data_IF_803046989171
#
_entry.id   IF_803046989171
#
_cell.length_a   1.000
_cell.length_b   1.000
_cell.length_c   1.000
_cell.angle_alpha   90.00
_cell.angle_beta   90.00
_cell.angle_gamma   90.00
#
_symmetry.space_group_name_H-M   'P 1'
#
loop_
_entity.id
_entity.type
_entity.pdbx_description
1 polymer ?
#
# COMPACT_ATOMS: atom_id res chain seq x y z
N UNK A 1 -26.74 7.19 -36.35
CA UNK A 1 -27.08 6.52 -35.39
C UNK A 1 -25.43 6.14 -35.15
N UNK A 2 -24.63 6.35 -33.81
CA UNK A 2 -23.61 5.88 -33.56
C UNK A 2 -23.74 5.27 -32.77
N UNK A 3 -23.10 4.12 -32.64
CA UNK A 3 -23.08 3.12 -31.75
C UNK A 3 -21.67 3.38 -30.69
N UNK A 4 -21.80 3.65 -29.78
CA UNK A 4 -20.85 3.94 -28.57
C UNK A 4 -20.52 2.52 -28.19
N UNK A 5 -19.46 2.03 -28.37
CA UNK A 5 -18.76 0.83 -27.93
C UNK A 5 -18.49 1.35 -26.55
N UNK A 6 -19.29 1.32 -25.60
CA UNK A 6 -19.21 1.18 -24.15
C UNK A 6 -18.03 0.29 -23.90
N UNK A 7 -16.45 0.82 -24.18
CA UNK A 7 -15.60 -0.02 -23.37
C UNK A 7 -15.92 -0.64 -21.85
N UNK A 8 -16.75 -1.70 -21.61
CA UNK A 8 -16.31 -1.79 -20.51
C UNK A 8 -14.83 -2.84 -20.21
N UNK A 9 -14.68 -1.71 -19.49
CA UNK A 9 -13.36 -2.27 -18.74
C UNK A 9 -14.01 -3.86 -17.96
N UNK A 10 -13.03 -4.51 -18.13
CA UNK A 10 -13.55 -5.70 -17.37
C UNK A 10 -12.50 -5.87 -15.90
N UNK A 11 -13.46 -5.41 -15.12
CA UNK A 11 -13.45 -5.68 -13.41
C UNK A 11 -12.76 -6.96 -13.40
N UNK A 12 -11.19 -7.12 -13.61
CA UNK A 12 -10.96 -8.73 -13.38
C UNK A 12 -11.42 -9.08 -12.09
N UNK A 13 -12.75 -9.91 -12.08
CA UNK A 13 -12.81 -10.52 -10.82
C UNK A 13 -11.78 -11.00 -10.51
N UNK A 14 -12.11 -11.81 -9.09
CA UNK A 14 -10.82 -12.16 -8.13
C UNK A 14 -10.31 -13.73 -8.54
N UNK A 15 -11.41 -14.17 -9.43
CA UNK A 15 -11.67 -15.98 -9.94
C UNK A 15 -10.80 -16.27 -11.10
N UNK A 16 -11.02 -14.79 -11.91
CA UNK A 16 -10.34 -14.97 -12.89
C UNK A 16 -8.42 -14.64 -12.46
N UNK A 17 -8.43 -13.08 -11.21
CA UNK A 17 -6.74 -13.65 -11.20
C UNK A 17 -6.41 -14.79 -10.47
N UNK A 18 -6.67 -15.78 -9.46
CA UNK A 18 -5.73 -16.72 -9.47
C UNK A 18 -5.35 -17.54 -10.75
N UNK A 19 -6.09 -17.72 -11.71
CA UNK A 19 -5.70 -18.40 -12.65
C UNK A 19 -4.58 -17.28 -13.65
N UNK A 20 -4.55 -16.50 -13.42
CA UNK A 20 -3.78 -15.61 -13.39
C UNK A 20 -1.94 -15.74 -12.63
N UNK A 21 -2.44 -15.66 -11.61
CA UNK A 21 -1.16 -16.53 -10.63
C UNK A 21 -0.19 -17.56 -10.63
N UNK A 22 -0.92 -18.64 -11.53
CA UNK A 22 -0.33 -19.66 -11.62
C UNK A 22 1.12 -19.98 -12.78
N UNK A 23 1.11 -18.73 -13.06
CA UNK A 23 2.34 -18.27 -13.74
C UNK A 23 3.72 -18.08 -12.74
N UNK A 24 3.51 -17.47 -11.65
CA UNK A 24 4.22 -17.26 -10.78
C UNK A 24 4.47 -18.83 -9.77
N UNK A 25 3.68 -19.96 -9.80
CA UNK A 25 4.24 -21.04 -9.18
C UNK A 25 2.60 -21.93 -8.50
N UNK A 26 2.35 -22.83 -7.84
CA UNK A 26 1.43 -23.29 -6.89
C UNK A 26 0.56 -22.10 -6.36
N UNK A 27 -0.82 -21.63 -6.53
CA UNK A 27 -1.12 -20.59 -5.52
C UNK A 27 -2.39 -20.41 -5.75
N UNK A 28 -3.37 -20.50 -4.67
CA UNK A 28 -4.66 -20.28 -4.62
C UNK A 28 -5.03 -18.63 -4.47
N UNK A 29 -5.58 -18.68 -4.41
CA UNK A 29 -6.50 -17.06 -4.37
C UNK A 29 -7.57 -17.75 -2.79
N UNK A 30 -7.68 -17.27 -1.91
CA UNK A 30 -8.73 -17.32 -0.52
C UNK A 30 -9.18 -16.29 -0.35
N UNK A 31 -10.41 -15.82 -0.76
CA UNK A 31 -11.90 -14.87 -0.01
C UNK A 31 -12.08 -15.64 1.35
N UNK A 32 -11.87 -14.53 2.18
CA UNK A 32 -12.67 -14.62 3.44
C UNK A 32 -13.55 -13.65 3.98
N UNK A 33 -14.60 -14.80 4.66
CA UNK A 33 -15.63 -13.45 5.61
C UNK A 33 -15.63 -13.21 6.83
N UNK A 34 -15.34 -11.60 7.96
CA UNK A 34 -15.11 -12.03 9.04
C UNK A 34 -13.80 -13.06 9.93
N UNK A 35 -14.24 -13.41 10.59
CA UNK A 35 -13.32 -14.01 11.64
C UNK A 35 -12.87 -15.43 11.95
N UNK A 36 -14.63 -15.83 11.62
CA UNK A 36 -14.83 -17.30 11.62
C UNK A 36 -14.78 -17.67 10.61
N UNK A 37 -15.34 -17.52 9.35
CA UNK A 37 -14.85 -18.11 8.08
C UNK A 37 -12.85 -17.88 7.40
N UNK A 38 -12.16 -17.12 8.22
CA UNK A 38 -11.05 -16.81 8.17
C UNK A 38 -10.54 -17.96 8.93
N UNK A 39 -10.84 -17.81 10.09
CA UNK A 39 -10.04 -19.48 10.72
C UNK A 39 -10.14 -20.26 10.54
N UNK A 40 -11.72 -21.15 9.94
CA UNK A 40 -11.89 -22.40 9.42
C UNK A 40 -10.83 -22.33 8.05
N UNK A 41 -10.72 -21.25 7.31
CA UNK A 41 -9.78 -21.40 5.56
C UNK A 41 -8.68 -21.58 6.47
N UNK A 42 -8.22 -20.75 7.26
CA UNK A 42 -6.97 -20.99 7.61
C UNK A 42 -6.69 -22.65 8.53
N UNK A 43 -7.21 -22.93 9.35
CA UNK A 43 -7.27 -24.37 9.36
C UNK A 43 -7.28 -25.78 8.66
N UNK A 44 -7.94 -25.05 7.46
CA UNK A 44 -8.11 -26.27 6.41
C UNK A 44 -6.91 -25.90 5.41
N UNK A 45 -6.31 -25.19 5.58
CA UNK A 45 -4.98 -24.52 4.25
C UNK A 45 -3.93 -24.95 5.17
N UNK A 46 -3.64 -24.70 6.73
CA UNK A 46 -2.23 -24.58 7.41
C UNK A 46 -2.72 -25.57 8.03
N UNK A 47 -3.45 -25.96 9.14
CA UNK A 47 -4.15 -26.65 10.28
C UNK A 47 -3.43 -25.36 11.41
N UNK A 48 -4.22 -25.02 12.29
CA UNK A 48 -4.38 -24.00 13.04
C UNK A 48 -3.25 -24.23 14.47
N UNK A 49 -3.29 -25.94 14.80
CA UNK A 49 -2.40 -26.49 15.59
C UNK A 49 -0.93 -26.48 14.98
N UNK A 50 -0.62 -26.12 14.22
CA UNK A 50 0.87 -25.10 13.28
C UNK A 50 1.29 -23.81 13.46
N UNK A 51 0.21 -23.63 14.18
CA UNK A 51 0.35 -22.02 14.29
C UNK A 51 0.76 -21.40 15.90
N UNK A 52 1.59 -20.93 16.15
CA UNK A 52 2.08 -20.18 17.76
C UNK A 52 0.72 -19.61 18.03
N UNK A 53 -0.09 -20.03 19.15
CA UNK A 53 -1.52 -19.35 19.07
C UNK A 53 -1.97 -18.74 18.67
N UNK A 54 -2.97 -19.36 17.78
CA UNK A 54 -3.54 -18.79 16.44
C UNK A 54 -4.97 -17.69 16.79
N UNK A 55 -5.31 -18.11 18.17
CA UNK A 55 -6.11 -16.89 18.73
C UNK A 55 -5.73 -15.62 19.27
N UNK A 56 -4.48 -15.22 19.49
CA UNK A 56 -3.81 -14.31 19.79
C UNK A 56 -3.12 -13.97 18.11
N UNK A 57 -2.88 -14.02 17.59
CA UNK A 57 -1.91 -14.40 16.19
C UNK A 57 -2.95 -13.32 15.05
N UNK A 58 -4.04 -14.55 15.29
CA UNK A 58 -5.07 -13.67 14.27
C UNK A 58 -6.13 -12.75 15.10
N UNK A 59 -5.70 -12.11 16.66
CA UNK A 59 -6.74 -11.51 16.93
C UNK A 59 -7.97 -10.06 16.20
N UNK A 60 -6.50 -9.99 15.69
CA UNK A 60 -7.37 -8.74 14.41
C UNK A 60 -7.18 -9.21 13.11
N UNK A 61 -7.92 -9.39 11.88
CA UNK A 61 -8.17 -9.80 11.06
C UNK A 61 -7.10 -8.68 10.24
N UNK A 62 -6.13 -9.70 9.06
CA UNK A 62 -5.67 -8.62 8.01
C UNK A 62 -6.41 -8.02 8.02
N UNK A 63 -5.86 -6.94 7.39
CA UNK A 63 -6.93 -5.27 6.51
C UNK A 63 -6.08 -5.44 5.07
N UNK A 64 -5.47 -6.28 4.72
CA UNK A 64 -5.32 -5.96 3.51
C UNK A 64 -4.87 -7.40 2.90
N UNK A 65 -5.25 -7.97 1.25
CA UNK A 65 -4.40 -9.03 1.09
C UNK A 65 -3.04 -9.66 1.90
N UNK A 66 -3.06 -10.60 2.00
CA UNK A 66 -1.42 -11.14 2.88
C UNK A 66 -1.39 -12.58 2.55
N UNK A 67 0.06 -13.06 1.96
CA UNK A 67 0.39 -14.07 1.54
C UNK A 67 0.58 -14.82 2.63
N UNK A 68 -0.20 -16.56 3.21
CA UNK A 68 0.76 -17.48 4.12
C UNK A 68 1.86 -17.92 3.53
N UNK A 69 3.01 -17.78 3.35
CA UNK A 69 4.09 -18.91 3.44
C UNK A 69 4.31 -19.52 4.67
N UNK A 70 3.89 -21.34 4.85
CA UNK A 70 4.14 -21.67 5.37
C UNK A 70 5.51 -22.56 5.47
N UNK A 71 5.85 -22.98 6.26
CA UNK A 71 6.52 -24.69 6.39
C UNK A 71 6.14 -24.98 7.24
N UNK A 72 5.63 -26.26 6.77
CA UNK A 72 4.94 -27.39 7.75
C UNK A 72 6.56 -28.22 7.62
N UNK A 73 6.38 -28.78 9.51
CA UNK A 73 7.66 -29.66 9.74
C UNK A 73 8.80 -29.14 8.99
N UNK A 74 9.21 -27.83 8.74
CA UNK A 74 10.35 -27.53 8.13
C UNK A 74 10.09 -27.12 6.45
N UNK A 75 9.32 -27.84 5.88
CA UNK A 75 9.13 -27.84 4.47
C UNK A 75 8.47 -26.64 3.89
N UNK A 76 8.86 -25.74 2.66
CA UNK A 76 7.76 -25.43 2.42
C UNK A 76 6.66 -25.59 2.30
N UNK A 77 5.30 -25.07 2.09
CA UNK A 77 3.92 -25.89 1.59
C UNK A 77 4.28 -25.83 0.34
N UNK A 78 3.49 -26.82 -0.65
CA UNK A 78 3.13 -27.13 -1.53
C UNK A 78 2.88 -26.16 -2.50
N UNK A 79 1.50 -25.70 -2.04
CA UNK A 79 0.48 -24.54 -2.25
C UNK A 79 1.07 -22.74 -1.35
N UNK A 80 1.54 -22.04 -2.21
CA UNK A 80 1.26 -20.97 -1.51
C UNK A 80 -0.31 -20.58 -1.57
N UNK A 81 -0.78 -19.94 -0.50
CA UNK A 81 -2.11 -19.12 -0.33
C UNK A 81 -2.04 -17.87 -0.19
N UNK A 82 -2.90 -17.00 -0.70
CA UNK A 82 -3.39 -15.33 -1.02
C UNK A 82 -4.67 -15.43 0.11
N UNK A 83 -4.80 -14.99 1.10
CA UNK A 83 -5.82 -14.69 1.58
C UNK A 83 -6.67 -13.56 1.69
N UNK A 84 -7.58 -13.39 0.98
CA UNK A 84 -8.20 -11.40 0.55
C UNK A 84 -9.23 -11.35 1.42
N UNK A 85 -9.47 -10.31 1.94
CA UNK A 85 -10.55 -9.77 2.70
C UNK A 85 -12.19 -9.67 1.71
N UNK A 86 -12.58 -10.24 1.68
CA UNK A 86 -14.15 -10.34 0.60
C UNK A 86 -14.54 -8.92 0.64
N UNK A 87 -14.48 -8.09 1.66
CA UNK A 87 -15.12 -6.41 1.04
C UNK A 87 -13.77 -6.06 0.33
N UNK A 88 -12.73 -6.16 0.52
CA UNK A 88 -12.10 -5.02 -0.36
C UNK A 88 -11.75 -5.92 -2.22
N UNK A 89 -12.80 -7.29 -2.23
CA UNK A 89 -12.26 -7.17 -3.68
C UNK A 89 -13.08 -6.34 -4.47
N UNK A 90 -13.13 -6.53 -5.95
CA UNK A 90 -13.51 -5.74 -7.11
C UNK A 90 -15.17 -5.80 -7.38
N UNK A 91 -15.70 -7.18 -6.60
CA UNK A 91 -17.01 -7.64 -6.88
C UNK A 91 -17.65 -6.46 -5.60
N UNK A 92 -17.35 -6.27 -4.75
CA UNK A 92 -17.47 -5.17 -3.68
C UNK A 92 -18.20 -3.65 -3.81
N UNK A 93 -17.44 -3.34 -5.20
CA UNK A 93 -17.30 -1.79 -5.31
C UNK A 93 -16.40 -1.21 -4.71
N UNK A 94 -15.70 -2.12 -4.12
CA UNK A 94 -15.17 -0.99 -2.97
C UNK A 94 -13.18 -0.98 -3.34
N UNK A 95 -12.91 0.33 -2.84
CA UNK A 95 -11.57 0.84 -3.88
C UNK A 95 -10.88 -0.14 -2.53
N UNK A 96 -9.91 -0.56 -3.05
CA UNK A 96 -8.90 -1.14 -2.29
C UNK A 96 -7.85 -0.19 -1.53
N UNK A 97 -7.19 0.37 -2.39
CA UNK A 97 -6.24 1.59 -1.72
C UNK A 97 -7.01 2.47 -0.66
N UNK A 98 -8.30 3.29 -1.42
CA UNK A 98 -9.05 4.23 0.04
C UNK A 98 -9.43 2.91 0.93
N UNK A 99 -9.67 1.96 1.05
CA UNK A 99 -9.68 0.91 2.66
C UNK A 99 -8.31 0.75 3.06
N UNK A 100 -7.08 0.58 2.43
CA UNK A 100 -5.66 0.41 3.07
C UNK A 100 -5.39 1.79 3.70
N UNK A 101 -5.47 2.95 2.93
CA UNK A 101 -5.62 4.00 3.65
C UNK A 101 -6.65 4.67 4.63
N UNK A 102 -7.45 4.00 5.46
CA UNK A 102 -8.18 3.59 6.48
C UNK A 102 -9.04 5.28 6.07
N UNK A 103 -10.12 4.98 4.77
CA UNK A 103 -11.30 6.46 4.15
C UNK A 103 -10.41 7.53 4.53
N UNK A 104 -9.08 7.82 4.85
CA UNK A 104 -8.76 9.29 5.45
C UNK A 104 -9.57 10.53 4.13
N UNK A 105 -8.74 9.77 2.83
CA UNK A 105 -8.94 10.67 1.51
C UNK A 105 -10.70 10.53 0.84
N UNK A 106 -11.38 9.95 1.45
CA UNK A 106 -13.07 9.16 1.60
C UNK A 106 -12.71 7.79 1.06
N UNK A 107 -14.23 7.34 0.45
CA UNK A 107 -14.06 5.93 -0.10
C UNK A 107 -13.68 6.33 -1.53
N UNK A 108 -13.99 7.09 -2.30
CA UNK A 108 -13.35 6.83 -3.80
C UNK A 108 -12.54 8.36 -3.61
N UNK A 109 -11.57 7.84 -4.56
CA UNK A 109 -10.13 8.40 -5.10
C UNK A 109 -10.12 8.30 -6.32
N UNK A 110 -9.27 9.56 -6.43
CA UNK A 110 -8.54 9.84 -8.54
C UNK A 110 -7.60 9.30 -8.69
N UNK A 111 -7.72 8.54 -9.07
CA UNK A 111 -7.00 7.41 -10.23
C UNK A 111 -6.15 8.18 -11.70
N UNK A 112 -5.01 7.68 -12.08
CA UNK A 112 -4.23 8.01 -12.96
C UNK A 112 -4.47 6.59 -14.17
N UNK A 113 -4.67 5.74 -13.32
CA UNK A 113 -5.01 4.43 -13.78
C UNK A 113 -6.49 4.00 -13.97
N UNK A 114 -6.46 2.70 -13.11
CA UNK A 114 -7.90 2.33 -12.49
C UNK A 114 -7.88 1.64 -11.17
N UNK A 115 -8.98 1.77 -10.38
CA UNK A 115 -9.11 0.53 -9.17
C UNK A 115 -8.79 -0.90 -9.63
N UNK A 116 -9.58 -1.44 -10.63
CA UNK A 116 -8.88 -2.67 -10.99
C UNK A 116 -7.37 -2.98 -10.93
N UNK A 117 -6.59 -1.90 -12.00
CA UNK A 117 -5.36 -2.30 -12.12
C UNK A 117 -4.48 -1.91 -10.65
N UNK A 118 -5.07 -1.26 -9.89
CA UNK A 118 -4.21 -1.07 -8.30
C UNK A 118 -4.35 -2.41 -7.85
N UNK A 119 -6.18 -2.38 -7.67
CA UNK A 119 -6.25 -4.30 -7.02
C UNK A 119 -5.40 -5.33 -7.72
N UNK A 120 -5.10 -5.28 -8.81
CA UNK A 120 -4.22 -6.63 -9.40
C UNK A 120 -2.82 -6.30 -8.94
N UNK A 121 -2.30 -5.07 -8.76
CA UNK A 121 -0.68 -5.02 -8.58
C UNK A 121 -1.02 -5.43 -6.96
N UNK A 122 -2.02 -5.26 -6.06
CA UNK A 122 -1.62 -5.91 -4.87
C UNK A 122 -1.54 -7.51 -4.53
N UNK A 123 -2.53 -8.03 -5.54
CA UNK A 123 -2.38 -9.55 -5.82
C UNK A 123 -1.07 -9.83 -5.98
N UNK A 124 -1.08 -9.67 -7.51
CA UNK A 124 0.26 -9.74 -8.21
C UNK A 124 1.56 -9.56 -6.93
N UNK A 125 1.76 -8.34 -5.71
CA UNK A 125 2.46 -8.35 -4.98
C UNK A 125 2.75 -9.34 -3.82
N UNK A 126 1.28 -9.83 -3.47
CA UNK A 126 1.32 -11.17 -2.79
C UNK A 126 1.66 -12.60 -3.28
N UNK A 127 1.34 -12.19 -4.92
CA UNK A 127 1.89 -13.87 -5.41
C UNK A 127 3.59 -13.50 -5.57
N UNK A 128 4.44 -12.07 -5.58
CA UNK A 128 6.34 -12.36 -5.33
C UNK A 128 6.06 -12.93 -3.67
N UNK A 129 5.45 -12.41 -2.77
CA UNK A 129 5.69 -13.43 -1.50
C UNK A 129 5.66 -14.77 -1.62
N UNK A 130 5.42 -15.64 -2.59
CA UNK A 130 4.74 -17.16 -2.59
C UNK A 130 6.16 -17.87 -3.30
N UNK A 131 7.54 -16.90 -3.51
CA UNK A 131 8.45 -17.50 -4.52
C UNK A 131 9.18 -17.74 -3.29
N UNK A 132 9.60 -19.32 -3.06
CA UNK A 132 10.67 -19.36 -2.37
C UNK A 132 12.01 -18.39 -1.42
N UNK A 133 12.44 -17.57 -2.22
CA UNK A 133 13.01 -16.69 -1.76
C UNK A 133 12.46 -15.51 -0.94
N UNK A 134 11.51 -15.18 -0.90
CA UNK A 134 10.69 -14.77 0.15
C UNK A 134 9.98 -15.52 1.11
N UNK A 135 10.52 -15.64 2.50
CA UNK A 135 10.43 -16.27 3.34
C UNK A 135 10.47 -15.35 4.95
N UNK A 136 10.49 -14.50 4.65
CA UNK A 136 10.89 -13.17 5.78
C UNK A 136 12.00 -13.09 6.64
N UNK A 137 12.14 -12.39 7.48
CA UNK A 137 13.42 -12.48 8.21
C UNK A 137 13.18 -11.30 9.19
N UNK A 138 14.47 -10.59 9.12
CA UNK A 138 14.42 -9.20 10.10
C UNK A 138 13.68 -7.90 9.21
N UNK A 139 13.81 -6.79 9.91
CA UNK A 139 12.53 -5.58 9.70
C UNK A 139 13.53 -4.91 7.90
N UNK A 140 14.85 -5.25 7.61
CA UNK A 140 15.51 -5.06 6.71
C UNK A 140 15.10 -5.80 5.45
N UNK A 141 15.50 -7.42 6.22
CA UNK A 141 15.03 -8.35 5.12
C UNK A 141 14.01 -7.87 4.41
N UNK A 142 12.52 -8.07 5.39
CA UNK A 142 11.14 -7.78 5.25
C UNK A 142 10.87 -6.64 4.45
N UNK A 143 11.71 -5.95 4.87
CA UNK A 143 12.04 -4.16 4.01
C UNK A 143 11.78 -4.59 2.26
N UNK A 144 13.10 -5.22 1.94
CA UNK A 144 13.70 -5.65 0.95
C UNK A 144 13.05 -6.51 0.40
N UNK A 145 12.26 -7.39 0.76
CA UNK A 145 11.01 -8.42 0.34
C UNK A 145 9.78 -7.57 -0.26
N UNK A 146 9.65 -6.57 0.48
CA UNK A 146 8.32 -5.56 0.01
C UNK A 146 8.63 -5.05 -1.28
N UNK A 147 9.60 -4.46 -1.08
CA UNK A 147 9.81 -3.64 -1.91
C UNK A 147 10.15 -4.42 -3.52
N UNK A 148 10.43 -5.55 -3.59
CA UNK A 148 11.14 -6.40 -4.97
C UNK A 148 9.31 -6.95 -5.10
N UNK A 149 8.68 -6.96 -4.01
CA UNK A 149 7.12 -7.70 -4.82
C UNK A 149 6.23 -6.33 -4.86
N UNK A 150 6.68 -4.95 -4.64
CA UNK A 150 6.09 -4.03 -5.28
C UNK A 150 6.71 -3.77 -6.75
N UNK A 151 7.91 -4.34 -6.89
CA UNK A 151 8.22 -4.12 -8.35
C UNK A 151 7.98 -4.79 -9.09
N UNK A 152 7.82 -6.39 -8.97
CA UNK A 152 7.47 -7.31 -9.45
C UNK A 152 6.18 -7.52 -9.68
N UNK A 153 5.26 -6.57 -9.37
CA UNK A 153 3.71 -6.95 -9.74
C UNK A 153 4.10 -5.07 -10.59
N UNK A 154 4.69 -4.40 -10.37
CA UNK A 154 4.49 -3.15 -11.36
C UNK A 154 5.09 -3.63 -12.74
N UNK A 155 6.06 -4.12 -13.09
CA UNK A 155 7.14 -5.07 -13.69
C UNK A 155 6.12 -6.15 -14.82
N UNK A 156 5.04 -6.64 -14.07
CA UNK A 156 4.56 -7.86 -14.60
C UNK A 156 3.00 -6.94 -14.95
N UNK A 157 2.38 -6.20 -14.85
CA UNK A 157 1.24 -5.62 -15.37
C UNK A 157 1.52 -3.98 -15.85
N UNK A 158 2.48 -3.28 -15.66
CA UNK A 158 2.92 -2.36 -16.17
C UNK A 158 3.10 -2.81 -18.27
N UNK A 159 2.47 -1.94 -18.77
CA UNK A 159 2.48 -1.65 -20.22
C UNK A 159 2.93 -0.99 -20.98
N UNK A 160 3.08 -0.27 -22.33
CA UNK A 160 2.72 0.97 -23.09
C UNK A 160 2.48 1.88 -22.96
N UNK A 161 0.86 1.49 -22.66
CA UNK A 161 -0.29 1.53 -22.05
C UNK A 161 -0.22 2.64 -20.93
N UNK A 162 -0.26 1.61 -19.96
CA UNK A 162 -0.77 2.18 -18.81
C UNK A 162 0.72 2.12 -17.67
N UNK A 163 1.89 2.41 -17.91
CA UNK A 163 3.27 2.25 -17.25
C UNK A 163 2.76 3.48 -16.37
N UNK A 164 2.69 4.76 -16.85
CA UNK A 164 2.81 5.99 -16.25
C UNK A 164 1.72 6.46 -15.01
N UNK A 165 0.66 5.84 -15.35
CA UNK A 165 -0.55 6.25 -15.06
C UNK A 165 -0.54 4.69 -13.95
N UNK A 166 0.20 3.46 -13.86
CA UNK A 166 0.36 2.67 -12.71
C UNK A 166 1.29 3.03 -11.77
N UNK A 167 2.21 3.56 -11.91
CA UNK A 167 3.45 4.41 -11.42
C UNK A 167 3.02 5.42 -10.28
N UNK A 168 2.61 6.17 -11.18
CA UNK A 168 1.80 7.26 -10.10
C UNK A 168 0.95 6.96 -9.05
N UNK A 169 0.21 6.51 -9.72
CA UNK A 169 -0.99 5.19 -8.45
C UNK A 169 -0.08 4.78 -7.56
N UNK A 170 0.59 4.14 -7.66
CA UNK A 170 1.26 2.73 -6.64
C UNK A 170 2.30 3.46 -5.83
N UNK A 171 3.33 4.77 -6.44
CA UNK A 171 3.87 5.27 -5.76
C UNK A 171 3.26 6.35 -4.99
N UNK A 172 2.20 6.95 -5.44
CA UNK A 172 1.37 7.92 -4.60
C UNK A 172 0.88 6.61 -2.89
N UNK A 173 0.19 5.99 -3.55
CA UNK A 173 -0.46 5.04 -2.18
C UNK A 173 1.01 4.80 -1.33
N UNK A 174 2.09 4.03 -1.77
CA UNK A 174 3.46 3.61 -0.63
C UNK A 174 3.86 4.79 -0.43
N UNK A 175 4.04 6.23 -0.79
CA UNK A 175 4.15 7.71 -0.07
C UNK A 175 3.29 7.42 0.97
N UNK A 176 2.21 7.55 1.15
CA UNK A 176 1.11 7.82 2.14
C UNK A 176 0.81 6.61 3.07
N UNK A 177 0.98 5.45 2.28
CA UNK A 177 1.19 4.36 3.33
C UNK A 177 2.35 4.61 4.26
N UNK A 178 3.78 4.60 3.86
CA UNK A 178 5.08 4.54 4.52
C UNK A 178 5.12 5.65 5.54
N UNK A 179 4.41 6.84 5.04
CA UNK A 179 4.58 8.02 5.60
C UNK A 179 3.59 7.93 6.68
N UNK A 180 2.65 7.10 6.72
CA UNK A 180 1.32 7.78 7.60
C UNK A 180 1.01 6.35 8.90
N UNK A 181 1.16 5.36 8.15
CA UNK A 181 0.21 3.96 8.63
C UNK A 181 1.20 2.50 8.80
N UNK A 182 2.10 2.82 8.13
CA UNK A 182 3.06 1.77 7.73
C UNK A 182 3.98 1.06 8.76
N UNK A 183 4.57 0.00 9.08
CA UNK A 183 5.44 -0.93 10.07
C UNK A 183 6.81 -0.16 8.65
N UNK A 184 7.48 -0.63 10.04
CA UNK A 184 9.02 -0.18 9.08
C UNK A 184 9.59 -1.10 7.96
N UNK A 185 8.89 -2.48 7.66
CA UNK A 185 8.75 -3.25 6.72
C UNK A 185 8.39 -2.57 5.37
N UNK A 186 6.89 -1.82 5.60
CA UNK A 186 6.30 -1.52 4.16
C UNK A 186 6.63 -0.01 4.56
N UNK A 187 7.77 0.79 4.80
CA UNK A 187 8.20 1.72 4.36
C UNK A 187 8.85 1.84 3.33
N UNK A 188 8.50 1.59 1.81
CA UNK A 188 8.93 1.46 0.37
C UNK A 188 8.57 2.16 -0.44
N UNK A 189 8.20 3.62 -0.03
CA UNK A 189 7.73 4.70 -1.10
C UNK A 189 8.79 5.27 -1.47
N UNK A 190 9.95 5.55 -1.01
CA UNK A 190 10.65 6.49 -1.83
C UNK A 190 12.04 5.36 -2.72
N UNK A 191 12.17 4.07 -2.13
CA UNK A 191 12.78 3.11 -3.07
C UNK A 191 11.68 2.75 -4.26
N UNK A 192 10.36 2.81 -3.74
CA UNK A 192 10.01 2.49 -5.50
C UNK A 192 9.52 3.46 -5.87
N UNK A 193 9.56 4.97 -5.13
CA UNK A 193 9.67 5.73 -6.70
C UNK A 193 10.80 5.89 -7.21
N UNK A 194 12.18 5.73 -6.72
CA UNK A 194 13.22 6.21 -7.19
C UNK A 194 13.80 5.07 -8.09
N UNK A 195 13.45 3.88 -7.96
CA UNK A 195 13.57 2.55 -8.48
C UNK A 195 12.49 3.02 -9.84
N UNK A 196 11.16 3.19 -10.44
CA UNK A 196 10.45 3.28 -11.44
C UNK A 196 11.33 4.55 -12.21
N UNK A 197 11.92 5.72 -11.27
CA UNK A 197 12.12 6.84 -11.97
C UNK A 197 13.66 6.42 -12.77
N UNK A 198 14.21 5.26 -11.90
CA UNK A 198 15.63 4.84 -12.65
C UNK A 198 16.59 5.95 -12.13
N UNK A 199 16.26 6.37 -10.55
CA UNK A 199 17.32 7.10 -9.97
C UNK A 199 18.24 6.02 -8.90
N UNK A 200 19.05 6.33 -8.21
CA UNK A 200 20.13 5.91 -7.28
C UNK A 200 19.15 4.91 -6.16
N UNK A 201 19.50 4.05 -6.05
CA UNK A 201 18.65 2.88 -4.98
C UNK A 201 19.04 3.37 -3.86
N UNK A 202 18.34 3.13 -2.67
CA UNK A 202 18.22 4.01 -1.11
C UNK A 202 18.91 2.79 -0.24
N UNK A 203 19.38 3.18 0.68
CA UNK A 203 19.40 1.87 1.68
C UNK A 203 18.39 1.65 2.82
N UNK A 204 17.51 1.03 3.05
CA UNK A 204 16.59 0.14 3.40
C UNK A 204 16.52 1.08 4.91
N UNK A 205 17.44 1.16 5.30
CA UNK A 205 17.52 1.73 6.96
C UNK A 205 17.50 3.06 7.01
N UNK A 206 17.84 4.14 6.10
CA UNK A 206 18.11 5.04 5.95
C UNK A 206 17.11 5.49 5.30
N UNK A 207 15.94 4.78 4.21
CA UNK A 207 14.54 4.88 3.74
C UNK A 207 13.62 4.69 4.97
N UNK A 208 13.73 3.92 6.04
CA UNK A 208 12.53 3.75 7.13
C UNK A 208 13.20 4.57 8.01
N UNK A 209 14.49 5.57 8.35
CA UNK A 209 14.49 6.04 9.44
C UNK A 209 13.70 8.05 8.92
N UNK A 210 14.28 8.10 7.60
CA UNK A 210 13.53 9.22 7.43
C UNK A 210 12.06 9.08 7.17
N UNK A 211 11.17 7.80 7.02
CA UNK A 211 9.55 7.90 7.16
C UNK A 211 9.64 7.80 8.32
N UNK A 212 9.96 7.78 9.50
CA UNK A 212 9.82 7.67 10.89
C UNK A 212 9.88 9.15 11.32
N UNK A 213 10.86 9.68 11.08
CA UNK A 213 10.82 11.27 11.39
C UNK A 213 10.41 11.77 10.90
N UNK A 214 9.78 11.70 9.57
CA UNK A 214 8.42 12.26 8.66
C UNK A 214 7.15 12.56 9.48
N UNK A 215 6.78 10.87 9.92
CA UNK A 215 5.66 10.94 10.56
C UNK A 215 5.52 11.48 11.73
N UNK A 216 6.55 11.19 12.78
CA UNK A 216 7.15 12.22 13.71
C UNK A 216 6.74 13.48 13.98
N UNK A 217 7.12 14.41 12.60
CA UNK A 217 7.06 15.67 12.31
C UNK A 217 5.38 15.62 12.05
N UNK A 218 4.66 15.18 11.13
CA UNK A 218 3.78 15.47 10.56
C UNK A 218 2.38 15.37 12.46
N UNK A 219 2.59 14.45 12.77
CA UNK A 219 2.28 13.87 14.30
C UNK A 219 1.95 14.72 15.09
N UNK A 220 3.44 15.72 15.23
CA UNK A 220 3.42 17.40 16.36
C UNK A 220 3.20 18.07 15.64
N UNK A 221 3.20 18.31 14.19
CA UNK A 221 2.50 19.34 13.72
C UNK A 221 0.86 19.43 13.51
N UNK A 222 0.55 18.06 13.68
CA UNK A 222 -1.08 18.16 13.02
C UNK A 222 -1.97 18.06 14.98
N UNK A 223 -0.96 17.57 15.73
CA UNK A 223 -1.28 17.89 17.47
C UNK A 223 -1.58 19.42 17.56
N UNK A 224 -0.04 20.08 17.30
CA UNK A 224 -0.01 21.54 17.59
C UNK A 224 -1.32 22.70 16.97
N UNK A 225 -2.00 21.98 15.79
CA UNK A 225 -2.72 22.52 15.16
C UNK A 225 -4.32 22.01 15.51
N UNK A 226 -4.27 20.80 16.08
CA UNK A 226 -5.78 20.06 16.66
C UNK A 226 -6.46 21.17 17.40
N UNK A 227 -7.65 20.91 16.99
CA UNK A 227 -8.46 21.66 17.98
C UNK A 227 -9.00 21.19 18.96
N UNK A 228 -9.00 19.45 19.03
CA UNK A 228 -9.15 18.16 20.23
C UNK A 228 -8.17 17.40 20.57
N UNK A 229 -8.08 16.49 21.27
CA UNK A 229 -7.05 15.56 21.82
C UNK A 229 -6.46 15.01 20.42
N UNK A 230 -7.21 14.07 19.43
CA UNK A 230 -7.26 13.60 18.93
C UNK A 230 -6.96 14.57 17.22
N UNK A 231 -6.01 14.21 16.53
CA UNK A 231 -6.52 15.08 15.34
C UNK A 231 -6.74 14.66 14.08
N UNK A 232 -7.70 14.97 13.79
CA UNK A 232 -8.48 14.98 12.09
C UNK A 232 -7.86 14.83 11.22
N UNK A 233 -8.54 13.92 10.17
CA UNK A 233 -7.81 13.60 9.06
C UNK A 233 -7.29 15.01 8.21
N UNK A 234 -8.48 15.96 8.40
CA UNK A 234 -8.30 17.18 7.60
C UNK A 234 -6.54 18.16 7.92
N UNK A 235 -6.96 17.97 9.89
CA UNK A 235 -5.65 18.49 9.98
C UNK A 235 -4.27 17.90 9.80
N UNK A 236 -4.85 16.54 9.88
CA UNK A 236 -2.94 15.83 9.52
C UNK A 236 -2.84 15.92 8.06
N UNK A 237 -3.78 16.20 6.71
CA UNK A 237 -3.34 16.80 5.80
C UNK A 237 -3.08 18.12 5.38
N UNK A 238 -3.53 19.13 6.37
CA UNK A 238 -3.37 20.32 6.67
C UNK A 238 -1.57 20.21 7.04
N UNK A 239 -1.42 19.59 8.00
CA UNK A 239 0.18 19.58 8.68
C UNK A 239 1.05 19.07 7.95
N UNK A 240 0.67 18.32 7.06
CA UNK A 240 1.47 17.89 5.68
C UNK A 240 1.58 18.77 4.35
N UNK A 241 0.63 20.11 4.62
CA UNK A 241 0.63 20.64 3.44
C UNK A 241 1.63 22.32 3.89
N UNK A 242 1.56 22.16 5.62
CA UNK A 242 2.86 23.19 6.20
C UNK A 242 3.80 22.92 6.24
N UNK A 243 4.07 21.71 6.28
CA UNK A 243 5.54 21.10 6.39
C UNK A 243 6.17 20.80 4.76
N UNK A 244 6.02 20.23 3.87
CA UNK A 244 5.89 20.84 2.60
C UNK A 244 6.33 22.14 2.49
N UNK A 245 5.74 23.55 2.84
CA UNK A 245 5.92 24.84 2.48
C UNK A 245 6.69 25.34 3.22
N UNK A 246 7.31 25.08 4.54
CA UNK A 246 8.30 25.10 5.35
C UNK A 246 9.59 24.55 4.60
N UNK A 247 9.77 23.45 3.51
CA UNK A 247 10.63 22.54 3.37
C UNK A 247 11.14 23.14 2.30
N UNK A 248 10.06 23.73 1.52
CA UNK A 248 10.54 24.56 0.16
C UNK A 248 11.16 26.04 0.32
N UNK A 249 10.93 26.18 1.66
CA UNK A 249 11.47 27.81 2.04
C UNK A 249 12.53 28.27 2.79
N UNK A 250 13.36 27.18 3.46
CA UNK A 250 14.30 26.93 3.85
C UNK A 250 15.73 26.46 3.55
N UNK A 251 15.85 27.81 2.63
CA UNK A 251 17.03 28.11 2.36
C UNK A 251 18.69 28.20 3.70
N UNK A 252 18.51 27.53 4.41
CA UNK A 252 19.03 27.93 5.86
C UNK A 252 19.24 26.89 6.83
N UNK A 253 18.12 25.87 7.16
CA UNK A 253 18.47 24.85 8.05
C UNK A 253 18.64 23.72 7.05
N UNK A 254 19.61 23.13 7.56
CA UNK A 254 19.67 21.42 6.92
C UNK A 254 18.73 20.87 7.30
N UNK A 255 17.29 20.91 6.79
CA UNK A 255 16.66 19.62 6.42
C UNK A 255 17.19 18.27 5.43
N UNK A 256 16.83 17.42 6.29
CA UNK A 256 17.42 16.10 5.47
C UNK A 256 16.88 16.12 3.79
N UNK A 257 17.36 15.65 3.23
CA UNK A 257 17.40 15.91 1.54
C UNK A 257 16.25 14.79 1.30
N UNK A 258 16.16 13.69 2.29
CA UNK A 258 15.04 12.83 2.09
C UNK A 258 13.64 13.29 2.87
N UNK A 259 14.41 13.61 4.18
CA UNK A 259 12.95 14.07 5.10
C UNK A 259 12.17 15.67 3.85
N UNK A 260 12.89 16.09 2.87
CA UNK A 260 12.35 17.15 2.28
C UNK A 260 11.64 16.39 0.99
N UNK A 261 12.40 15.56 0.17
CA UNK A 261 11.93 14.89 -0.91
C UNK A 261 10.43 14.15 -0.35
N UNK A 262 10.77 13.40 1.00
CA UNK A 262 9.32 12.43 1.59
C UNK A 262 8.22 13.53 1.36
N UNK A 263 8.16 14.78 2.41
CA UNK A 263 7.23 15.56 2.17
C UNK A 263 6.55 16.09 1.26
N UNK A 264 7.25 16.94 0.18
CA UNK A 264 6.86 16.69 -1.40
C UNK A 264 6.05 15.79 -2.17
N UNK A 265 6.79 14.64 -2.04
CA UNK A 265 6.46 13.23 -2.71
C UNK A 265 4.73 13.01 -2.12
N UNK A 266 4.75 12.98 -0.74
CA UNK A 266 3.76 13.20 0.05
C UNK A 266 2.31 13.61 0.06
N UNK A 267 2.84 15.47 -0.34
CA UNK A 267 1.82 16.29 -0.60
C UNK A 267 0.94 16.00 -1.56
N UNK A 268 2.09 15.68 -2.67
CA UNK A 268 1.79 15.40 -4.25
C UNK A 268 0.57 14.48 -4.16
N UNK A 269 0.83 13.34 -3.59
CA UNK A 269 0.36 11.50 -3.14
C UNK A 269 -0.85 12.41 -3.10
N UNK A 270 -1.08 13.10 -1.65
CA UNK A 270 -2.47 13.36 -1.59
C UNK A 270 -3.25 14.45 -2.96
N UNK A 271 -2.65 15.09 -3.08
CA UNK A 271 -3.21 16.12 -3.90
C UNK A 271 -3.28 15.41 -5.31
N UNK A 272 -3.13 13.87 -5.84
CA UNK A 272 -3.21 13.03 -6.88
C UNK A 272 -4.80 12.41 -6.14
N UNK A 273 -4.66 11.42 -5.51
CA UNK A 273 -5.41 10.80 -4.67
C UNK A 273 -7.03 11.28 -4.37
N UNK A 274 -6.66 12.63 -3.68
CA UNK A 274 -7.78 13.46 -3.24
C UNK A 274 -7.40 14.97 -3.60
N UNK A 275 -7.84 15.57 -4.62
CA UNK A 275 -7.89 16.91 -5.31
C UNK A 275 -8.32 17.82 -4.51
N UNK A 276 -10.14 17.87 -4.41
CA UNK A 276 -11.01 18.76 -3.50
C UNK A 276 -10.33 19.04 -2.38
N UNK A 277 -9.89 17.55 -1.42
CA UNK A 277 -9.67 17.63 0.08
C UNK A 277 -8.33 18.67 0.29
N UNK A 278 -7.50 17.93 -0.45
CA UNK A 278 -6.23 19.15 -0.65
C UNK A 278 -6.54 20.43 -0.80
N UNK A 279 -6.68 20.77 -2.04
CA UNK A 279 -7.82 22.38 -2.44
C UNK A 279 -8.19 23.10 -0.99
N UNK A 280 -8.94 22.26 -0.35
CA UNK A 280 -9.50 22.89 0.93
C UNK A 280 -8.56 23.12 2.41
N UNK A 281 -7.97 22.49 2.15
CA UNK A 281 -6.61 22.23 3.12
C UNK A 281 -5.64 23.90 2.43
N UNK A 282 -5.02 23.68 1.45
CA UNK A 282 -4.00 24.53 0.45
C UNK A 282 -4.47 26.03 0.69
N UNK A 283 -5.85 26.50 0.77
CA UNK A 283 -6.46 27.42 0.71
C UNK A 283 -7.00 28.54 1.76
N UNK A 284 -7.07 27.61 3.17
CA UNK A 284 -6.84 27.77 4.49
C UNK A 284 -6.53 29.37 4.88
N UNK A 285 -4.72 29.03 4.01
CA UNK A 285 -3.82 29.98 4.58
C UNK A 285 -4.19 31.00 3.69
N UNK A 286 -5.23 31.37 2.63
CA UNK A 286 -5.11 32.55 1.92
C UNK A 286 -6.12 33.48 2.61
N UNK A 287 -6.80 33.03 3.33
CA UNK A 287 -8.00 33.66 4.13
C UNK A 287 -7.66 34.38 5.61
#
# INVERSE_FOLDING_TARGET
MLVLASATTSHAQTEQLEAELHQFGDIELITFEGREDFLRKIDTALGLGNIKDPNQTFARLPRSPFTVTGRQNGQALTTCRIFVPARLTPENNSEIFAELMRNWFGTSLNYASDTGLTYRWLIFHEARHCQPDHFGGDALKDNRDEHEADLFAFNKLANAQNRDQLAIDITAFRMITSALIARPSHMTGLSLKRAIEARTPLDASVEMAAFQTVRAMINRRAKSIATAINPTNRELIRAITELRKEAGQETGRSSDPLTVEILIALDDAIAHFAPALHRSVANVRAN
#
